data_IF_301847017758
#
_entry.id   IF_301847017758
#
_cell.length_a   1.000
_cell.length_b   1.000
_cell.length_c   1.000
_cell.angle_alpha   90.00
_cell.angle_beta   90.00
_cell.angle_gamma   90.00
#
_symmetry.space_group_name_H-M   'P 1'
#
loop_
_entity.id
_entity.type
_entity.pdbx_description
1 polymer ?
#
# COMPACT_ATOMS: atom_id res chain seq x y z
N UNK A 1 0.09 -33.23 15.22
CA UNK A 1 1.78 -33.29 14.63
C UNK A 1 2.47 -32.13 14.58
N UNK A 2 3.59 -31.90 14.77
CA UNK A 2 4.79 -30.78 15.02
C UNK A 2 4.81 -30.53 13.69
N UNK A 3 3.84 -29.67 13.08
CA UNK A 3 4.50 -29.17 11.94
C UNK A 3 6.14 -28.36 11.33
N UNK A 4 7.19 -29.13 11.14
CA UNK A 4 8.45 -28.09 11.09
C UNK A 4 8.17 -26.56 10.30
N UNK A 5 8.99 -25.92 10.56
CA UNK A 5 8.74 -24.76 9.57
C UNK A 5 9.42 -24.97 8.50
N UNK A 6 8.54 -24.52 7.34
CA UNK A 6 8.94 -25.08 5.67
C UNK A 6 10.48 -23.92 5.86
N UNK A 7 10.60 -23.00 6.31
CA UNK A 7 11.80 -21.60 6.53
C UNK A 7 12.68 -22.53 7.45
N UNK A 8 13.39 -23.94 7.02
CA UNK A 8 14.71 -24.89 8.05
C UNK A 8 15.87 -23.45 7.87
N UNK A 9 16.11 -23.60 9.27
CA UNK A 9 17.90 -22.86 9.30
C UNK A 9 18.75 -23.25 8.59
N UNK A 10 18.89 -23.51 7.28
CA UNK A 10 19.80 -24.11 6.34
C UNK A 10 19.89 -23.43 4.70
N UNK A 11 19.82 -22.13 5.30
CA UNK A 11 19.69 -21.23 3.86
C UNK A 11 20.44 -20.16 4.02
N UNK A 12 21.92 -20.06 4.17
CA UNK A 12 22.41 -18.22 4.38
C UNK A 12 22.02 -17.68 5.36
N UNK A 13 23.16 -17.25 6.32
CA UNK A 13 22.61 -16.13 7.08
C UNK A 13 22.11 -14.87 6.70
N UNK A 14 20.72 -15.42 6.09
CA UNK A 14 19.89 -14.02 5.70
C UNK A 14 18.76 -13.74 6.45
N UNK A 15 18.42 -12.90 7.30
CA UNK A 15 17.06 -11.79 7.79
C UNK A 15 15.93 -12.77 7.09
N UNK A 16 15.16 -13.39 8.01
CA UNK A 16 13.65 -13.32 7.56
C UNK A 16 12.85 -12.74 7.30
N UNK A 17 13.01 -11.05 8.23
CA UNK A 17 12.37 -10.23 7.43
C UNK A 17 12.69 -9.10 7.30
N UNK A 18 13.16 -7.68 6.46
CA UNK A 18 13.65 -6.68 6.32
C UNK A 18 12.59 -5.35 6.58
N UNK A 19 12.37 -4.58 7.81
CA UNK A 19 11.75 -3.86 8.15
C UNK A 19 12.15 -2.49 7.30
N UNK A 20 11.44 -1.97 6.59
CA UNK A 20 11.77 -0.94 6.13
C UNK A 20 10.70 0.51 6.56
N UNK A 21 11.60 1.41 7.24
CA UNK A 21 10.87 2.47 7.63
C UNK A 21 11.28 3.59 6.96
N UNK A 22 10.12 4.18 6.42
CA UNK A 22 10.81 5.75 6.17
C UNK A 22 10.35 7.14 7.17
N UNK A 23 11.11 7.83 7.22
CA UNK A 23 11.33 8.68 7.94
C UNK A 23 11.43 10.17 7.28
N UNK A 24 11.05 11.15 8.06
CA UNK A 24 10.92 12.64 7.29
C UNK A 24 10.45 13.95 8.50
N UNK A 25 9.31 13.70 8.75
CA UNK A 25 9.24 15.25 9.63
C UNK A 25 8.47 14.76 10.56
N UNK A 26 8.48 13.17 11.08
CA UNK A 26 8.19 12.91 12.59
C UNK A 26 8.75 12.86 13.57
N UNK A 27 8.18 13.31 14.71
CA UNK A 27 8.95 13.03 15.77
C UNK A 27 9.50 12.18 16.59
N UNK A 28 10.79 12.31 17.29
CA UNK A 28 11.99 11.35 17.77
C UNK A 28 10.89 10.32 18.48
N UNK A 29 9.95 10.47 19.53
CA UNK A 29 9.26 9.67 20.12
C UNK A 29 8.29 9.01 19.17
N UNK A 30 7.70 9.45 18.48
CA UNK A 30 7.02 8.95 17.02
C UNK A 30 7.55 7.82 16.76
N UNK A 31 9.01 7.90 15.92
CA UNK A 31 9.77 7.04 15.62
C UNK A 31 10.51 5.99 16.23
N UNK A 32 10.79 6.35 17.69
CA UNK A 32 10.79 5.63 18.82
C UNK A 32 9.53 4.20 18.52
N UNK A 33 8.80 5.43 18.94
CA UNK A 33 7.29 4.24 18.67
C UNK A 33 7.28 2.95 18.02
N UNK A 34 7.07 3.88 16.45
CA UNK A 34 7.88 2.97 15.62
C UNK A 34 8.70 1.61 15.71
N UNK A 35 9.74 2.04 15.60
CA UNK A 35 11.03 1.34 15.96
C UNK A 35 10.66 0.20 17.08
N UNK A 36 10.43 0.61 18.19
CA UNK A 36 10.01 -0.61 19.11
C UNK A 36 8.38 -1.23 18.92
N UNK A 37 8.17 -0.95 18.27
CA UNK A 37 7.19 -2.07 17.84
C UNK A 37 7.06 -3.11 17.15
N UNK A 38 8.50 -2.89 16.19
CA UNK A 38 9.66 -4.05 15.32
C UNK A 38 10.14 -4.61 16.33
N UNK A 39 10.90 -4.21 17.30
CA UNK A 39 11.75 -4.88 18.24
C UNK A 39 10.88 -6.04 19.34
N UNK A 40 9.49 -5.32 19.57
CA UNK A 40 8.58 -6.36 20.12
C UNK A 40 8.33 -7.40 19.62
N UNK A 41 8.30 -7.67 18.44
CA UNK A 41 8.02 -9.09 17.80
C UNK A 41 8.82 -10.14 17.79
N UNK A 42 8.35 -11.54 17.91
CA UNK A 42 9.24 -12.44 18.30
C UNK A 42 9.74 -13.08 17.46
N UNK A 43 10.96 -12.30 16.64
CA UNK A 43 12.12 -12.42 15.63
C UNK A 43 13.34 -11.67 16.70
N UNK A 44 13.82 -13.06 16.19
CA UNK A 44 15.55 -13.00 16.81
C UNK A 44 16.08 -11.86 16.08
N UNK A 45 17.84 -11.15 16.66
CA UNK A 45 18.22 -10.19 15.54
C UNK A 45 18.90 -10.85 14.46
N UNK A 46 19.05 -12.09 14.44
CA UNK A 46 19.56 -12.74 13.13
C UNK A 46 18.34 -12.68 12.02
N UNK A 47 16.75 -12.95 12.67
CA UNK A 47 16.17 -13.15 11.82
C UNK A 47 15.06 -11.68 11.13
N UNK A 48 15.50 -10.76 11.54
CA UNK A 48 15.03 -9.44 11.59
C UNK A 48 16.03 -8.21 11.35
N UNK A 49 15.93 -7.59 9.95
CA UNK A 49 16.43 -6.59 9.69
C UNK A 49 15.74 -5.11 9.55
N UNK A 50 15.96 -4.13 9.96
CA UNK A 50 15.29 -2.97 10.37
C UNK A 50 16.33 -1.84 9.67
N UNK A 51 16.02 -1.38 8.91
CA UNK A 51 16.32 0.37 7.73
C UNK A 51 15.64 0.89 7.87
N UNK A 52 15.91 2.09 8.55
CA UNK A 52 15.43 3.57 8.86
C UNK A 52 15.86 4.17 7.47
N UNK A 53 14.92 4.73 6.69
CA UNK A 53 15.58 5.95 5.88
C UNK A 53 14.45 6.60 5.75
N UNK A 54 15.81 8.14 6.25
CA UNK A 54 15.69 9.48 6.46
C UNK A 54 15.65 10.29 5.23
N UNK A 55 14.55 10.51 4.72
CA UNK A 55 14.62 10.92 3.12
C UNK A 55 14.66 12.47 3.41
N UNK A 56 15.83 13.25 4.00
CA UNK A 56 16.04 14.41 4.32
C UNK A 56 15.56 15.28 5.61
N UNK A 57 14.86 14.82 6.35
CA UNK A 57 14.60 15.76 7.59
C UNK A 57 15.41 16.59 8.15
N UNK A 58 14.96 17.45 8.86
CA UNK A 58 15.50 18.50 9.44
C UNK A 58 16.33 18.31 10.49
N UNK A 59 15.55 16.91 11.24
CA UNK A 59 16.60 16.58 12.56
C UNK A 59 17.09 15.18 11.93
N UNK A 60 18.44 14.26 12.32
CA UNK A 60 18.89 13.39 12.14
C UNK A 60 18.83 12.44 13.46
N UNK A 61 17.73 11.74 13.61
CA UNK A 61 17.50 10.85 14.51
C UNK A 61 18.08 9.67 15.05
N UNK A 62 20.04 9.69 14.37
CA UNK A 62 20.88 8.79 14.38
C UNK A 62 21.36 7.93 15.75
N UNK A 63 21.07 9.00 16.47
CA UNK A 63 21.37 8.59 17.87
C UNK A 63 20.75 8.25 18.63
N UNK A 64 19.25 8.12 18.79
CA UNK A 64 18.47 7.63 19.69
C UNK A 64 18.36 6.60 18.50
N UNK A 65 18.28 6.23 17.69
CA UNK A 65 18.25 5.04 16.70
C UNK A 65 19.52 3.96 17.49
N UNK A 66 20.54 4.21 17.17
CA UNK A 66 21.46 3.42 17.82
C UNK A 66 21.63 3.13 19.18
N UNK A 67 20.60 4.48 20.37
CA UNK A 67 20.69 4.00 21.69
C UNK A 67 19.71 2.94 21.58
N UNK A 68 18.48 2.27 20.80
CA UNK A 68 17.28 1.61 20.73
C UNK A 68 17.95 -0.01 20.82
N UNK A 69 18.87 -0.09 19.31
CA UNK A 69 19.42 -0.87 18.86
C UNK A 69 20.89 -0.91 18.18
N UNK A 70 21.47 -1.19 18.58
CA UNK A 70 23.23 -1.08 17.20
C UNK A 70 22.97 -1.54 15.78
N UNK A 71 21.85 -2.61 16.04
CA UNK A 71 21.79 -3.45 14.36
C UNK A 71 20.72 -2.82 13.65
N UNK A 72 20.29 -1.59 14.10
CA UNK A 72 19.50 -0.66 13.18
C UNK A 72 20.04 -0.23 12.03
N UNK A 73 19.99 -0.20 10.58
CA UNK A 73 20.38 0.65 9.45
C UNK A 73 20.27 1.67 9.27
N UNK A 74 20.74 2.86 9.16
CA UNK A 74 20.32 3.92 9.48
C UNK A 74 20.60 4.55 7.82
N UNK A 75 19.80 4.95 7.02
CA UNK A 75 20.56 5.90 5.46
C UNK A 75 19.39 7.15 5.47
N UNK A 76 20.75 8.08 5.27
CA UNK A 76 19.98 9.22 4.85
C UNK A 76 19.83 9.81 3.38
N UNK A 77 18.83 10.63 3.04
CA UNK A 77 19.12 10.83 1.60
C UNK A 77 18.63 12.22 1.34
N UNK A 78 18.91 13.40 0.36
CA UNK A 78 17.87 14.30 -0.32
C UNK A 78 16.16 13.70 -0.51
N UNK A 79 15.63 15.13 0.15
CA UNK A 79 14.44 14.40 -0.29
C UNK A 79 14.22 14.29 -1.54
N UNK A 80 13.71 12.77 -1.65
CA UNK A 80 12.78 12.80 -2.88
C UNK A 80 11.42 11.90 -3.10
N UNK A 81 11.30 12.13 -1.76
CA UNK A 81 9.58 11.80 -1.76
C UNK A 81 9.49 9.90 -1.30
N UNK A 82 8.20 9.56 -0.99
CA UNK A 82 8.43 8.42 0.09
C UNK A 82 8.43 7.62 -0.60
N UNK A 83 8.24 7.23 -2.10
CA UNK A 83 8.40 5.92 -3.04
C UNK A 83 9.70 5.86 -3.37
N UNK A 84 10.72 7.33 -3.12
CA UNK A 84 12.18 7.14 -3.44
C UNK A 84 13.07 6.33 -2.05
N UNK A 85 12.35 6.73 -0.82
CA UNK A 85 12.62 6.32 0.55
C UNK A 85 12.76 4.80 0.37
N UNK A 86 11.21 4.02 -0.08
CA UNK A 86 10.84 2.68 -0.18
C UNK A 86 11.99 2.59 -0.88
N UNK A 87 12.41 2.81 -1.55
CA UNK A 87 12.87 2.04 -2.96
C UNK A 87 14.76 1.95 -2.56
N UNK A 88 15.40 3.02 -1.77
CA UNK A 88 16.55 3.02 -0.76
C UNK A 88 16.24 2.02 0.02
N UNK A 89 15.29 1.83 0.67
CA UNK A 89 15.17 0.67 1.54
C UNK A 89 15.05 -0.70 1.39
N UNK A 90 14.47 -0.91 0.05
CA UNK A 90 14.31 -2.46 -0.79
C UNK A 90 15.61 -2.11 -1.36
N UNK A 91 17.03 -1.48 -1.63
CA UNK A 91 17.70 -1.59 -2.55
C UNK A 91 19.18 -2.09 -1.03
N UNK A 92 18.67 -1.71 -0.09
CA UNK A 92 19.35 -2.45 1.50
C UNK A 92 18.51 -4.07 2.13
N UNK A 93 17.47 -4.11 1.52
CA UNK A 93 16.79 -5.01 2.20
C UNK A 93 17.34 -6.45 1.91
N UNK A 94 18.11 -7.21 3.06
CA UNK A 94 18.38 -8.85 2.32
C UNK A 94 17.65 -9.90 3.35
N UNK A 95 16.69 -9.48 4.16
CA UNK A 95 15.60 -10.84 4.26
C UNK A 95 14.79 -10.92 3.06
N UNK A 96 14.26 -12.11 3.19
CA UNK A 96 13.62 -13.13 2.37
C UNK A 96 12.23 -12.47 2.15
N UNK A 97 11.60 -11.88 3.16
CA UNK A 97 10.22 -10.63 3.31
C UNK A 97 10.24 -9.20 3.77
N UNK A 98 9.73 -8.63 2.97
CA UNK A 98 9.76 -7.11 3.11
C UNK A 98 8.82 -6.79 3.44
N UNK A 99 8.67 -5.92 4.61
CA UNK A 99 7.69 -5.28 5.27
C UNK A 99 7.58 -3.44 5.57
N UNK A 100 6.91 -3.11 4.77
CA UNK A 100 7.25 -1.43 4.69
C UNK A 100 6.20 -0.83 6.07
N UNK A 101 7.26 -0.02 6.34
CA UNK A 101 6.69 0.52 7.63
C UNK A 101 6.83 2.17 8.19
N UNK A 102 5.52 2.78 7.74
CA UNK A 102 5.95 4.46 7.55
C UNK A 102 5.91 5.17 9.30
N UNK A 103 7.71 5.69 9.33
CA UNK A 103 7.74 6.34 10.23
C UNK A 103 6.77 7.01 11.67
N UNK A 104 5.75 7.26 11.58
CA UNK A 104 4.86 7.59 12.47
C UNK A 104 3.34 6.56 12.74
N UNK A 105 3.83 5.09 12.11
CA UNK A 105 3.11 3.98 11.99
C UNK A 105 3.21 2.94 13.18
N UNK A 106 3.12 2.00 13.60
CA UNK A 106 3.00 0.71 14.18
C UNK A 106 2.94 -0.42 13.96
N UNK A 107 3.26 -1.46 14.19
CA UNK A 107 2.97 -2.84 13.76
C UNK A 107 2.40 -3.46 15.46
N UNK A 108 1.36 -3.79 14.89
CA UNK A 108 0.43 -4.39 16.35
C UNK A 108 0.68 -5.97 16.62
N UNK A 109 2.04 -6.12 17.53
CA UNK A 109 2.39 -7.39 17.96
C UNK A 109 1.22 -8.67 18.11
N UNK A 110 0.79 -8.23 18.72
CA UNK A 110 -0.50 -9.31 19.27
C UNK A 110 -1.18 -9.82 17.92
N UNK A 111 -1.44 -8.91 16.38
CA UNK A 111 -1.86 -9.23 15.69
C UNK A 111 -1.21 -9.64 14.37
N UNK A 112 0.51 -9.23 14.43
CA UNK A 112 1.52 -9.41 13.60
C UNK A 112 2.26 -10.88 13.72
N UNK A 113 2.14 -11.22 15.09
CA UNK A 113 2.51 -12.38 15.29
C UNK A 113 1.85 -13.86 13.81
N UNK A 114 0.66 -13.40 14.03
CA UNK A 114 0.01 -14.69 12.86
C UNK A 114 0.67 -14.31 11.86
N UNK A 115 1.04 -12.63 11.13
CA UNK A 115 1.86 -12.62 9.49
C UNK A 115 3.17 -13.44 9.20
N UNK A 116 3.73 -13.71 10.92
CA UNK A 116 4.99 -14.23 10.97
C UNK A 116 4.96 -15.89 10.74
N UNK A 117 4.06 -16.11 11.87
CA UNK A 117 3.51 -17.46 11.37
C UNK A 117 3.11 -18.23 10.15
N UNK A 118 2.28 -17.49 9.60
CA UNK A 118 1.86 -17.99 7.75
C UNK A 118 3.29 -18.01 7.06
N UNK A 119 4.15 -16.98 7.31
CA UNK A 119 5.68 -16.77 6.46
C UNK A 119 6.32 -17.99 6.79
N UNK A 120 6.52 -17.98 8.08
CA UNK A 120 7.11 -19.41 8.99
C UNK A 120 6.98 -20.99 8.16
N UNK A 121 5.47 -21.37 7.99
CA UNK A 121 4.96 -22.63 8.19
C UNK A 121 3.69 -22.71 6.68
N UNK A 122 4.23 -21.73 5.74
CA UNK A 122 3.16 -21.83 4.88
C UNK A 122 4.00 -21.43 3.68
N UNK A 123 3.91 -21.87 2.27
CA UNK A 123 4.58 -21.27 1.87
C UNK A 123 4.16 -20.07 0.54
N UNK A 124 4.34 -18.50 1.49
CA UNK A 124 3.58 -17.69 1.46
C UNK A 124 4.48 -16.48 0.42
N UNK A 125 3.99 -16.35 -0.84
CA UNK A 125 4.66 -15.28 -1.27
C UNK A 125 4.40 -13.94 -0.91
N UNK A 126 2.96 -13.71 -0.29
CA UNK A 126 2.35 -12.48 -0.17
C UNK A 126 1.22 -12.98 1.31
N UNK A 127 1.58 -11.78 2.54
CA UNK A 127 0.63 -12.16 3.51
C UNK A 127 -0.01 -10.46 3.45
N UNK A 128 -1.83 -10.60 3.02
CA UNK A 128 -2.03 -9.55 3.68
C UNK A 128 -3.09 -9.22 4.88
N UNK A 129 -3.53 -8.19 5.94
CA UNK A 129 -3.77 -8.12 6.82
C UNK A 129 -4.71 -6.63 6.79
N UNK A 130 -5.33 -6.38 7.64
CA UNK A 130 -5.47 -4.82 8.00
C UNK A 130 -5.30 -4.12 8.41
N UNK A 131 -5.45 -2.45 8.22
CA UNK A 131 -4.99 -1.74 9.63
C UNK A 131 -6.00 -1.13 10.21
N UNK A 132 -5.80 -0.05 11.41
CA UNK A 132 -6.77 0.57 12.51
C UNK A 132 -5.66 1.64 13.32
N UNK A 133 -6.94 2.41 13.47
CA UNK A 133 -6.88 3.79 14.11
C UNK A 133 -6.74 3.34 15.81
N UNK A 134 -6.75 2.03 16.25
CA UNK A 134 -6.79 1.45 17.41
C UNK A 134 -5.26 0.77 17.53
N UNK A 135 -4.74 1.09 19.03
CA UNK A 135 -3.89 0.61 19.55
C UNK A 135 -3.75 -1.06 20.26
N UNK A 136 -5.21 -1.23 20.22
CA UNK A 136 -5.88 -2.50 21.38
C UNK A 136 -6.65 -3.42 20.41
N UNK A 137 -6.14 -4.13 19.83
CA UNK A 137 -7.17 -4.85 18.96
C UNK A 137 -6.87 -6.74 19.41
N UNK A 138 -7.58 -7.63 18.96
CA UNK A 138 -8.05 -8.62 19.49
C UNK A 138 -7.53 -9.58 18.68
N UNK A 139 -6.54 -10.75 18.38
CA UNK A 139 -6.17 -11.60 17.25
C UNK A 139 -7.14 -12.23 16.92
N UNK A 140 -7.20 -12.68 15.72
CA UNK A 140 -8.55 -13.51 14.65
C UNK A 140 -7.48 -14.34 14.35
N UNK A 141 -8.07 -15.98 14.53
CA UNK A 141 -7.23 -17.15 13.79
C UNK A 141 -8.06 -17.41 12.40
N UNK A 142 -8.06 -16.33 11.57
CA UNK A 142 -8.83 -16.61 10.17
C UNK A 142 -7.78 -16.11 9.16
N UNK A 143 -6.64 -17.10 8.75
CA UNK A 143 -5.80 -17.21 7.76
C UNK A 143 -6.50 -17.66 6.47
N UNK A 144 -6.62 -17.39 5.34
CA UNK A 144 -7.52 -17.71 4.38
C UNK A 144 -6.49 -17.41 3.16
N UNK A 145 -6.34 -18.75 1.97
CA UNK A 145 -5.43 -18.74 1.27
C UNK A 145 -4.91 -20.35 1.19
N UNK A 146 -3.98 -20.82 0.15
CA UNK A 146 -3.39 -19.39 -0.74
C UNK A 146 -4.02 -19.13 -1.84
N UNK A 147 -4.04 -18.36 -1.71
CA UNK A 147 -4.70 -17.44 -3.83
C UNK A 147 -3.78 -16.97 -4.72
N UNK A 148 -3.69 -17.46 -5.91
CA UNK A 148 -2.83 -16.29 -6.59
C UNK A 148 -3.58 -14.77 -6.71
N UNK A 149 -1.88 -14.11 -7.09
CA UNK A 149 -2.49 -12.75 -7.05
C UNK A 149 -3.49 -12.30 -8.03
N UNK A 150 -3.68 -12.88 -9.15
CA UNK A 150 -4.65 -13.00 -10.44
C UNK A 150 -5.99 -13.17 -10.26
N UNK A 151 -6.11 -14.10 -9.46
CA UNK A 151 -7.22 -14.57 -8.82
C UNK A 151 -7.99 -13.68 -7.65
N UNK A 152 -7.38 -13.38 -7.11
CA UNK A 152 -7.71 -12.67 -5.55
C UNK A 152 -8.23 -10.54 -6.26
N UNK A 153 -6.89 -10.36 -7.20
CA UNK A 153 -6.97 -8.96 -7.81
C UNK A 153 -9.08 -9.35 -8.85
N UNK A 154 -8.91 -10.44 -9.25
CA UNK A 154 -10.27 -10.76 -10.20
C UNK A 154 -11.34 -10.90 -9.28
N UNK A 155 -11.47 -11.21 -8.33
CA UNK A 155 -12.73 -11.27 -7.73
C UNK A 155 -12.54 -10.24 -6.35
N UNK A 156 -11.72 -9.57 -5.95
CA UNK A 156 -11.71 -8.88 -4.71
C UNK A 156 -11.10 -7.25 -5.14
N UNK A 157 -11.77 -5.76 -4.50
CA UNK A 157 -11.26 -4.58 -4.65
C UNK A 157 -9.77 -4.76 -3.57
N UNK A 158 -9.19 -4.49 -4.27
CA UNK A 158 -7.39 -4.28 -3.13
C UNK A 158 -7.70 -2.44 -2.93
N UNK A 159 -6.44 -2.78 -1.98
CA UNK A 159 -6.21 -0.63 -1.50
C UNK A 159 -5.10 -0.94 -1.83
N UNK A 160 -4.34 0.33 -2.21
CA UNK A 160 -2.85 0.66 -2.41
C UNK A 160 -1.98 0.64 -1.04
N UNK A 161 -2.47 0.34 -0.75
CA UNK A 161 -1.47 0.33 0.98
C UNK A 161 -0.59 -0.85 0.59
N UNK A 162 0.68 -0.57 0.69
CA UNK A 162 2.15 -1.61 0.87
C UNK A 162 2.55 -1.47 2.61
N UNK A 163 2.23 -0.69 3.33
CA UNK A 163 2.14 -0.79 4.46
C UNK A 163 1.54 -2.39 5.54
N UNK A 164 0.52 -3.11 4.45
CA UNK A 164 -0.51 -3.42 4.89
C UNK A 164 -0.62 -5.27 4.11
N UNK A 165 0.98 -5.14 3.46
CA UNK A 165 1.68 -6.28 3.00
C UNK A 165 2.83 -6.75 3.59
N UNK A 166 2.43 -8.05 3.81
CA UNK A 166 4.48 -8.41 4.22
C UNK A 166 4.65 -9.48 3.13
N UNK A 167 5.43 -9.52 2.44
CA UNK A 167 5.78 -10.03 0.99
C UNK A 167 7.24 -10.64 0.61
N UNK A 168 7.32 -11.88 -0.11
CA UNK A 168 8.37 -12.42 -0.75
C UNK A 168 9.09 -11.49 -1.36
N UNK A 169 10.34 -10.94 -0.75
CA UNK A 169 11.39 -10.73 -1.96
C UNK A 169 11.25 -10.98 -3.59
N UNK A 170 11.52 -12.00 -3.67
CA UNK A 170 12.09 -12.54 -4.88
C UNK A 170 10.94 -12.00 -5.91
N UNK A 171 9.43 -11.75 -5.50
CA UNK A 171 8.36 -11.19 -6.05
C UNK A 171 8.55 -10.05 -7.11
N UNK A 172 9.49 -9.28 -6.25
CA UNK A 172 9.31 -7.85 -6.68
C UNK A 172 10.15 -7.73 -7.90
N UNK A 173 11.44 -8.87 -8.31
CA UNK A 173 12.29 -8.79 -9.10
C UNK A 173 12.67 -6.80 -9.34
N UNK A 174 12.53 -6.87 -10.40
CA UNK A 174 12.74 -5.37 -11.09
C UNK A 174 11.56 -4.06 -10.63
N UNK A 175 10.47 -4.14 -10.25
CA UNK A 175 9.44 -3.42 -9.31
C UNK A 175 10.04 -2.31 -8.87
N UNK A 176 9.59 -1.43 -8.82
CA UNK A 176 10.37 -0.23 -8.37
C UNK A 176 8.78 1.00 -7.85
N UNK A 177 8.83 1.74 -6.93
CA UNK A 177 7.84 2.68 -6.62
C UNK A 177 8.69 3.60 -7.91
N UNK A 178 7.55 4.65 -8.45
CA UNK A 178 7.70 5.48 -9.38
C UNK A 178 8.43 6.71 -8.71
N UNK A 179 8.75 7.67 -9.52
CA UNK A 179 9.81 8.57 -8.69
C UNK A 179 8.85 9.99 -8.99
N UNK A 180 8.67 10.47 -7.78
CA UNK A 180 8.09 12.12 -7.85
C UNK A 180 6.93 12.25 -8.12
N UNK A 181 5.98 10.80 -7.54
CA UNK A 181 4.17 10.90 -7.95
C UNK A 181 3.84 10.42 -6.42
N UNK A 182 2.50 11.54 -6.73
CA UNK A 182 1.61 11.27 -5.37
C UNK A 182 0.93 9.25 -5.52
N UNK A 183 0.60 9.00 -4.57
CA UNK A 183 0.02 7.58 -4.71
C UNK A 183 1.19 6.48 -5.54
N UNK A 184 2.44 6.81 -5.18
CA UNK A 184 3.10 5.56 -5.95
C UNK A 184 2.43 3.80 -5.51
N UNK A 185 2.12 4.12 -4.62
CA UNK A 185 1.53 2.36 -4.11
C UNK A 185 0.28 2.19 -4.53
N UNK A 186 -0.40 3.26 -4.87
CA UNK A 186 -1.59 2.66 -6.18
C UNK A 186 -0.93 2.32 -7.00
N UNK A 187 0.10 2.58 -8.13
CA UNK A 187 1.00 1.87 -9.14
C UNK A 187 1.54 0.49 -8.77
N UNK A 188 2.36 0.54 -7.88
CA UNK A 188 2.64 -0.22 -6.99
C UNK A 188 2.26 -2.15 -7.11
N UNK A 189 1.47 -1.72 -5.62
CA UNK A 189 0.88 -2.95 -5.34
C UNK A 189 -0.09 -3.99 -6.42
N UNK A 190 -0.88 -3.00 -7.02
CA UNK A 190 -1.38 -4.28 -8.02
C UNK A 190 -0.53 -5.20 -9.12
N UNK A 191 0.91 -4.92 -9.38
CA UNK A 191 2.01 -5.02 -10.22
C UNK A 191 2.71 -6.29 -9.17
N UNK A 192 2.75 -5.81 -7.93
CA UNK A 192 3.51 -6.66 -7.07
C UNK A 192 2.31 -7.81 -6.80
N UNK A 193 1.73 -7.85 -6.77
CA UNK A 193 -0.17 -8.67 -6.46
C UNK A 193 0.44 -9.50 -7.46
N UNK A 194 -0.06 -9.32 -9.11
CA UNK A 194 0.20 -9.94 -9.87
C UNK A 194 0.97 -11.00 -10.03
N UNK A 195 2.42 -10.99 -9.43
CA UNK A 195 3.45 -11.68 -9.26
C UNK A 195 3.77 -12.78 -8.30
N UNK A 196 2.82 -12.63 -7.65
CA UNK A 196 2.08 -13.82 -6.28
C UNK A 196 1.40 -14.80 -6.48
N UNK A 197 2.08 -15.72 -6.47
CA UNK A 197 1.56 -17.19 -6.76
C UNK A 197 0.96 -17.38 -5.63
N UNK A 198 1.30 -17.31 -4.29
CA UNK A 198 0.55 -17.90 -3.12
C UNK A 198 0.17 -16.59 -1.96
N UNK A 199 -0.95 -16.07 -2.41
CA UNK A 199 -1.74 -14.91 -1.25
C UNK A 199 -2.48 -15.39 -0.03
N UNK A 200 -1.75 -15.27 1.09
CA UNK A 200 -2.33 -15.42 2.69
C UNK A 200 -3.36 -14.41 2.74
N UNK A 201 -4.71 -14.51 3.18
CA UNK A 201 -5.02 -12.94 3.67
C UNK A 201 -5.60 -12.90 5.14
N UNK A 202 -5.82 -12.43 5.88
CA UNK A 202 -6.54 -12.26 7.34
C UNK A 202 -6.83 -10.92 7.48
N UNK A 203 -8.17 -10.86 8.48
CA UNK A 203 -8.70 -9.68 8.83
C UNK A 203 -8.02 -9.29 10.27
N UNK A 204 -7.14 -9.99 10.81
CA UNK A 204 -6.21 -9.41 11.97
C UNK A 204 -5.90 -8.11 11.13
N UNK A 205 -5.98 -6.68 12.09
CA UNK A 205 -5.44 -5.40 12.42
C UNK A 205 -4.14 -5.56 13.26
N UNK A 206 -3.10 -5.78 11.94
CA UNK A 206 -1.92 -5.67 12.54
C UNK A 206 -1.11 -4.42 12.07
N UNK A 207 -1.35 -3.36 11.36
CA UNK A 207 -0.97 -2.30 10.95
C UNK A 207 -1.93 -1.65 12.27
N UNK A 208 -1.02 -0.15 12.77
CA UNK A 208 -1.72 0.97 13.51
C UNK A 208 -1.37 1.95 12.65
N UNK A 209 -2.57 2.64 12.16
CA UNK A 209 -2.32 4.11 11.21
C UNK A 209 -2.21 5.34 12.09
N UNK A 210 -1.43 5.48 12.78
CA UNK A 210 -1.66 7.26 13.69
C UNK A 210 -2.35 8.28 12.49
N UNK A 211 -3.33 8.72 13.10
CA UNK A 211 -3.89 9.82 12.94
C UNK A 211 -3.11 11.15 13.58
N UNK A 212 -2.87 12.03 12.82
CA UNK A 212 -1.75 13.44 12.96
C UNK A 212 -2.45 14.50 12.66
N UNK A 213 -2.18 15.61 13.42
CA UNK A 213 -2.67 16.97 12.35
C UNK A 213 -1.08 17.03 12.02
N UNK A 214 -1.15 17.62 10.58
CA UNK A 214 -0.20 17.79 9.56
C UNK A 214 0.37 16.90 8.77
N UNK A 215 -0.21 15.53 8.64
CA UNK A 215 -0.08 14.27 7.56
C UNK A 215 -0.45 14.80 6.31
N UNK A 216 0.45 14.32 5.83
CA UNK A 216 0.36 14.75 3.93
C UNK A 216 -1.26 14.24 3.42
N UNK A 217 -1.84 13.87 3.83
CA UNK A 217 -3.46 12.77 3.58
C UNK A 217 -4.31 13.98 3.73
N UNK A 218 -4.14 15.27 5.39
CA UNK A 218 -4.76 15.87 5.67
C UNK A 218 -4.78 17.40 5.22
N UNK A 219 -3.75 17.76 4.25
CA UNK A 219 -3.92 18.71 3.85
C UNK A 219 -5.01 19.59 2.74
N UNK A 220 -4.98 20.72 3.18
CA UNK A 220 -6.66 20.89 2.70
C UNK A 220 -6.80 22.32 1.93
N UNK A 221 -5.55 22.56 1.02
CA UNK A 221 -5.25 23.15 -0.13
C UNK A 221 -5.52 23.10 -1.07
N UNK A 222 -6.56 23.77 -1.94
CA UNK A 222 -7.18 23.68 -3.36
C UNK A 222 -6.05 22.70 -4.16
N UNK A 223 -4.71 23.61 -3.99
CA UNK A 223 -3.50 23.24 -5.20
C UNK A 223 -3.21 22.16 -4.79
N UNK A 224 -3.06 21.51 -3.58
CA UNK A 224 -2.77 20.07 -3.02
C UNK A 224 -3.84 19.22 -3.70
N UNK A 225 -5.12 19.37 -3.75
CA UNK A 225 -6.43 18.38 -4.16
C UNK A 225 -6.19 18.08 -5.55
N UNK A 226 -5.74 19.41 -5.95
CA UNK A 226 -5.65 19.05 -7.51
C UNK A 226 -4.65 18.21 -7.83
N UNK A 227 -3.87 18.92 -7.49
CA UNK A 227 -2.33 17.93 -7.48
C UNK A 227 -2.56 15.95 -7.11
N UNK A 228 -2.81 16.48 -6.26
CA UNK A 228 -3.22 14.27 -6.17
C UNK A 228 -4.41 13.96 -6.87
N UNK A 229 -5.25 14.64 -6.98
CA UNK A 229 -6.14 14.00 -8.63
C UNK A 229 -5.46 13.74 -9.53
N UNK A 230 -4.50 14.91 -10.41
CA UNK A 230 -3.84 14.86 -11.42
C UNK A 230 -2.52 13.31 -11.31
N UNK A 231 -2.10 13.40 -9.56
CA UNK A 231 -1.43 12.10 -9.80
C UNK A 231 -2.42 10.93 -10.13
N UNK A 232 -2.93 10.62 -9.28
CA UNK A 232 -3.87 9.95 -9.79
C UNK A 232 -4.28 9.12 -10.91
N UNK A 233 -4.76 10.26 -12.07
CA UNK A 233 -5.04 10.07 -12.86
C UNK A 233 -3.82 9.13 -13.55
N UNK A 234 -2.55 10.07 -13.43
CA UNK A 234 -1.32 9.42 -14.46
C UNK A 234 -1.19 7.90 -13.78
N UNK A 235 -1.86 7.35 -12.61
CA UNK A 235 -1.13 6.18 -12.03
C UNK A 235 -1.78 5.54 -13.15
N UNK A 236 -3.47 5.92 -13.22
CA UNK A 236 -4.66 4.94 -13.80
C UNK A 236 -4.20 4.62 -15.68
N UNK A 237 -3.16 5.94 -16.02
CA UNK A 237 -2.79 5.86 -17.20
C UNK A 237 -1.46 5.07 -17.89
N UNK A 238 -0.44 5.07 -16.67
CA UNK A 238 0.26 4.15 -16.33
C UNK A 238 0.18 2.46 -16.18
N UNK A 239 -0.45 2.60 -15.80
CA UNK A 239 -1.29 0.97 -15.13
C UNK A 239 -2.12 0.70 -16.28
N UNK A 240 -2.49 1.70 -17.31
CA UNK A 240 -3.37 0.94 -18.34
C UNK A 240 -2.12 1.00 -19.60
N UNK A 241 -1.56 1.69 -19.56
CA UNK A 241 -0.14 1.21 -20.98
C UNK A 241 0.38 -0.07 -20.55
N UNK A 242 0.64 -0.69 -19.37
CA UNK A 242 1.37 -1.89 -19.33
C UNK A 242 -0.18 -3.48 -19.45
N UNK A 243 -0.89 -2.70 -19.83
CA UNK A 243 -2.51 -3.92 -19.40
C UNK A 243 -2.40 -4.46 -20.78
N UNK A 244 -2.19 -4.48 -21.95
CA UNK A 244 -1.96 -4.93 -23.34
C UNK A 244 -0.82 -5.94 -23.25
N UNK A 245 0.16 -5.74 -22.45
CA UNK A 245 1.63 -6.73 -21.98
C UNK A 245 1.25 -8.05 -21.38
N UNK A 246 0.20 -7.77 -20.77
CA UNK A 246 -0.29 -9.07 -19.68
C UNK A 246 -0.73 -10.16 -20.11
N UNK A 247 -0.66 -11.21 -19.77
CA UNK A 247 -1.35 -12.82 -20.22
C UNK A 247 -3.03 -11.95 -19.84
N UNK A 248 -3.78 -13.20 -20.52
CA UNK A 248 -5.03 -12.70 -20.18
C UNK A 248 -5.39 -12.77 -19.01
N UNK A 249 -5.48 -13.76 -18.12
CA UNK A 249 -5.79 -13.70 -17.09
C UNK A 249 -5.48 -12.31 -16.01
N UNK A 250 -4.65 -11.94 -15.87
CA UNK A 250 -3.52 -10.63 -15.32
C UNK A 250 -4.20 -9.58 -16.15
N UNK A 251 -4.61 -9.56 -17.36
CA UNK A 251 -5.35 -7.93 -18.09
C UNK A 251 -6.32 -8.25 -17.41
N UNK A 252 -7.29 -9.19 -17.01
CA UNK A 252 -8.41 -8.87 -16.79
C UNK A 252 -9.01 -8.38 -15.30
N UNK A 253 -7.39 -9.13 -14.24
CA UNK A 253 -7.53 -8.34 -12.98
C UNK A 253 -7.24 -7.20 -13.05
N UNK A 254 -6.17 -6.65 -13.82
CA UNK A 254 -5.48 -5.22 -13.65
C UNK A 254 -6.90 -4.50 -14.22
N UNK A 255 -7.69 -4.98 -15.47
CA UNK A 255 -8.45 -4.22 -15.62
C UNK A 255 -9.59 -3.90 -14.90
N UNK A 256 -9.98 -4.98 -13.73
CA UNK A 256 -10.94 -4.37 -12.81
C UNK A 256 -10.09 -3.69 -11.60
N UNK A 257 -9.15 -3.68 -11.99
CA UNK A 257 -8.02 -3.02 -10.63
C UNK A 257 -7.99 -0.94 -11.40
N UNK A 258 -8.02 -1.18 -12.84
CA UNK A 258 -8.27 0.52 -13.28
C UNK A 258 -9.45 1.00 -13.28
N UNK A 259 -10.51 -0.33 -13.67
CA UNK A 259 -12.13 0.46 -13.39
C UNK A 259 -11.89 1.09 -12.08
N UNK A 260 -11.92 -0.08 -11.31
CA UNK A 260 -11.78 0.54 -9.54
C UNK A 260 -11.17 1.67 -9.10
N UNK A 261 -9.88 2.28 -9.84
CA UNK A 261 -9.20 3.59 -9.45
C UNK A 261 -9.54 4.38 -10.38
N UNK A 262 -10.46 4.13 -11.16
CA UNK A 262 -11.07 4.98 -11.99
C UNK A 262 -12.64 5.65 -11.61
N UNK A 263 -13.09 4.89 -10.85
CA UNK A 263 -14.42 4.70 -10.17
C UNK A 263 -14.01 6.08 -8.88
N UNK A 264 -12.72 5.51 -8.34
CA UNK A 264 -12.47 6.31 -7.21
C UNK A 264 -11.93 7.81 -7.38
N UNK A 265 -11.45 7.86 -8.83
CA UNK A 265 -11.10 9.25 -9.20
C UNK A 265 -12.33 10.35 -9.60
N UNK A 266 -13.09 9.75 -10.51
CA UNK A 266 -14.43 10.17 -10.48
C UNK A 266 -14.85 10.82 -9.19
N UNK A 267 -14.99 9.60 -8.48
CA UNK A 267 -15.64 9.76 -6.99
C UNK A 267 -14.85 11.28 -6.25
N UNK A 268 -14.17 11.57 -6.27
CA UNK A 268 -13.12 11.78 -5.60
C UNK A 268 -12.90 13.34 -6.07
N UNK A 269 -13.00 13.58 -7.57
CA UNK A 269 -13.46 14.67 -8.03
C UNK A 269 -14.52 15.42 -7.74
N UNK A 270 -15.60 14.46 -7.65
CA UNK A 270 -16.84 15.25 -6.95
C UNK A 270 -16.86 15.73 -5.68
N UNK A 271 -16.02 14.79 -5.25
CA UNK A 271 -16.49 15.34 -3.66
C UNK A 271 -14.91 15.99 -3.10
N UNK A 272 -14.16 16.53 -3.30
CA UNK A 272 -12.94 16.97 -3.59
C UNK A 272 -13.22 18.84 -4.22
N UNK A 273 -13.90 18.59 -5.34
CA UNK A 273 -14.36 20.10 -5.98
C UNK A 273 -14.97 20.56 -6.04
N UNK A 274 -16.26 19.71 -6.18
CA UNK A 274 -17.63 19.82 -6.58
C UNK A 274 -18.04 21.04 -7.54
N UNK A 275 -16.74 21.07 -8.91
CA UNK A 275 -16.88 21.85 -9.72
C UNK A 275 -17.71 20.66 -10.95
N UNK A 276 -18.57 20.89 -11.69
CA UNK A 276 -18.80 20.51 -12.91
C UNK A 276 -18.21 20.73 -13.89
N UNK A 277 -17.37 21.15 -14.11
CA UNK A 277 -16.86 22.00 -15.32
C UNK A 277 -15.40 21.03 -15.43
N UNK A 278 -14.28 20.81 -14.00
CA UNK A 278 -13.86 20.05 -13.84
C UNK A 278 -13.94 18.70 -13.77
N UNK A 279 -15.13 18.32 -13.58
CA UNK A 279 -15.55 16.99 -13.53
C UNK A 279 -15.60 16.32 -15.10
N UNK A 280 -16.14 17.22 -16.24
CA UNK A 280 -16.49 17.20 -17.09
C UNK A 280 -15.10 17.24 -18.38
N UNK A 281 -14.12 17.68 -17.88
CA UNK A 281 -12.74 17.62 -18.35
C UNK A 281 -12.00 16.76 -17.79
N UNK A 282 -12.22 15.66 -16.59
CA UNK A 282 -11.59 14.71 -16.33
C UNK A 282 -12.19 13.66 -17.14
N UNK A 283 -13.50 13.73 -17.10
CA UNK A 283 -14.39 12.58 -17.58
C UNK A 283 -14.24 12.49 -19.32
N UNK A 284 -13.86 13.69 -19.93
CA UNK A 284 -13.66 13.48 -21.16
C UNK A 284 -11.71 13.21 -21.43
N UNK A 285 -11.20 13.45 -20.23
CA UNK A 285 -9.72 13.17 -20.65
C UNK A 285 -10.04 11.21 -20.55
N UNK A 286 -10.14 11.10 -19.51
CA UNK A 286 -10.35 9.38 -19.36
C UNK A 286 -11.25 8.62 -20.49
N UNK A 287 -12.32 9.24 -21.56
CA UNK A 287 -12.65 9.11 -22.28
C UNK A 287 -11.82 8.92 -23.68
N UNK A 288 -11.08 10.03 -23.69
CA UNK A 288 -9.83 9.55 -24.72
C UNK A 288 -8.55 8.41 -24.60
N UNK A 289 -8.85 7.96 -23.14
CA UNK A 289 -8.06 6.75 -22.62
C UNK A 289 -9.34 5.58 -23.06
N UNK A 290 -10.49 5.76 -23.47
CA UNK A 290 -10.85 4.08 -23.01
C UNK A 290 -11.61 4.05 -21.63
N UNK A 291 -11.15 4.86 -20.64
CA UNK A 291 -11.54 4.64 -19.56
C UNK A 291 -12.90 4.99 -18.82
N UNK A 292 -13.55 5.23 -19.61
CA UNK A 292 -14.71 6.09 -19.54
C UNK A 292 -15.97 5.80 -20.78
N UNK A 293 -16.94 5.71 -20.62
CA UNK A 293 -17.70 5.46 -19.92
C UNK A 293 -17.12 4.38 -19.09
N UNK A 294 -17.52 4.17 -17.45
CA UNK A 294 -17.02 2.77 -16.87
C UNK A 294 -17.10 2.08 -17.64
N UNK A 295 -16.45 0.87 -17.47
CA UNK A 295 -16.85 -0.55 -18.09
C UNK A 295 -18.09 -1.56 -17.36
N UNK A 296 -19.07 -1.95 -18.33
CA UNK A 296 -20.38 -2.63 -18.26
C UNK A 296 -19.86 -3.79 -16.83
N UNK A 297 -19.38 -3.76 -16.06
CA UNK A 297 -18.97 -4.91 -15.29
C UNK A 297 -19.53 -5.22 -13.95
N UNK A 298 -19.96 -6.16 -13.29
CA UNK A 298 -20.56 -6.94 -11.79
C UNK A 298 -19.46 -6.93 -11.10
N UNK A 299 -18.71 -5.69 -11.35
CA UNK A 299 -17.90 -5.66 -9.69
C UNK A 299 -18.46 -5.56 -8.75
N UNK A 300 -18.96 -4.74 -8.32
CA UNK A 300 -19.87 -4.78 -7.21
C UNK A 300 -21.27 -3.88 -7.06
N UNK A 301 -22.05 -4.48 -6.32
CA UNK A 301 -23.40 -3.48 -6.08
C UNK A 301 -22.79 -1.64 -6.49
N UNK A 302 -21.98 -1.57 -5.72
CA UNK A 302 -21.24 0.06 -5.15
C UNK A 302 -20.78 0.44 -6.84
N UNK A 303 -20.21 -0.30 -7.72
CA UNK A 303 -19.65 0.20 -9.00
C UNK A 303 -20.55 0.35 -9.75
N UNK A 304 -21.87 -1.20 -9.78
CA UNK A 304 -22.69 -0.75 -10.90
C UNK A 304 -23.49 0.80 -10.59
N UNK A 305 -24.00 0.69 -9.47
CA UNK A 305 -24.66 2.08 -8.84
C UNK A 305 -24.57 3.52 -9.84
N UNK A 306 -22.51 3.21 -9.51
CA UNK A 306 -21.82 4.90 -9.40
C UNK A 306 -21.84 4.81 -10.90
N UNK A 307 -21.42 3.66 -11.75
CA UNK A 307 -21.08 3.89 -13.05
C UNK A 307 -22.56 4.21 -13.77
N UNK A 308 -23.72 3.36 -13.66
CA UNK A 308 -24.98 3.82 -13.57
C UNK A 308 -25.50 5.60 -13.83
N UNK A 309 -25.24 6.13 -12.52
CA UNK A 309 -25.11 7.85 -12.04
C UNK A 309 -24.22 8.39 -12.87
N UNK A 310 -22.60 8.01 -13.33
CA UNK A 310 -21.40 8.76 -13.65
C UNK A 310 -22.13 8.99 -15.39
N UNK A 311 -22.58 7.56 -15.58
CA UNK A 311 -22.91 7.41 -17.63
C UNK A 311 -23.86 8.46 -17.80
N UNK A 312 -24.80 9.18 -16.72
CA UNK A 312 -26.05 10.17 -16.99
C UNK A 312 -25.48 11.57 -16.84
N UNK A 313 -26.12 12.67 -17.63
CA UNK A 313 -25.82 14.22 -16.92
C UNK A 313 -26.40 14.77 -15.75
N UNK A 314 -28.26 13.92 -15.51
CA UNK A 314 -28.96 14.02 -14.68
C UNK A 314 -28.28 13.59 -13.32
N UNK A 315 -27.45 11.94 -13.48
CA UNK A 315 -26.97 11.30 -12.29
C UNK A 315 -25.79 11.99 -12.05
N UNK A 316 -24.95 12.70 -12.79
CA UNK A 316 -23.20 13.50 -12.14
C UNK A 316 -24.30 14.71 -11.58
N UNK A 317 -25.57 15.22 -11.97
CA UNK A 317 -25.21 16.64 -11.42
C UNK A 317 -25.97 16.29 -9.79
N UNK A 318 -26.71 14.88 -9.96
CA UNK A 318 -27.49 14.63 -8.38
C UNK A 318 -26.07 14.31 -8.01
N UNK A 319 -25.51 13.69 -8.27
CA UNK A 319 -23.99 13.22 -7.81
C UNK A 319 -23.31 14.54 -6.73
N UNK A 320 -23.19 15.30 -7.44
CA UNK A 320 -22.40 16.96 -7.57
C UNK A 320 -23.41 17.41 -6.13
N UNK A 321 -24.76 17.44 -6.19
CA UNK A 321 -25.81 17.94 -5.17
C UNK A 321 -25.97 17.18 -4.11
N UNK A 322 -25.74 15.72 -4.07
CA UNK A 322 -25.75 14.98 -2.91
C UNK A 322 -24.73 14.66 -1.93
N UNK A 323 -23.26 14.58 -2.79
CA UNK A 323 -22.31 13.85 -2.04
C UNK A 323 -21.54 15.07 -0.97
N UNK A 324 -21.39 14.79 -0.35
CA UNK A 324 -20.72 16.52 0.65
C UNK A 324 -19.76 16.55 0.17
N UNK A 325 -19.36 17.57 -0.04
CA UNK A 325 -17.78 18.25 0.09
C UNK A 325 -16.58 17.21 1.46
N UNK A 326 -15.54 16.74 0.81
CA UNK A 326 -14.73 15.87 1.97
C UNK A 326 -13.93 17.44 2.00
N UNK A 327 -14.06 17.95 3.71
CA UNK A 327 -13.53 19.07 4.24
C UNK A 327 -12.18 18.74 4.96
#
# INVERSE_FOLDING_TARGET
MSTQPVYSQNKEDKPLVSFIVTYYSESIDILRDCVNSILALSLSETERQIIVVDDGADYSPINELLALSADIIYVRQPNQGLGQARNTGLALAEGSFVQFVDGDDMLLTSTYEQCLDIIRYQEADMVLFESTDKTTVKPLADAQGPVSGTEYMTHNNIHGSVCTLLFHKDILHDLRFPKGTLHEDEEFTPQLMLRAESIYTTHNKAYYYRKREGSIMHRRDRRWRIRRLADAEQVIYRLQEGVDHLPVKERIAMERRIAQLSMDLIYNVITLTHDETHLNHVLQRLSQHGLFPLPDKDYTSKYKWFRRMTNSSFGRRLLLMTLRLKR
#
